data_IF_115949725172
#
_entry.id   IF_115949725172
#
_cell.length_a   1.000
_cell.length_b   1.000
_cell.length_c   1.000
_cell.angle_alpha   90.00
_cell.angle_beta   90.00
_cell.angle_gamma   90.00
#
_symmetry.space_group_name_H-M   'P 1'
#
loop_
_entity.id
_entity.type
_entity.pdbx_description
1 polymer ?
#
# COMPACT_ATOMS: atom_id res chain seq x y z
N UNK A 1 28.36 42.53 -36.55
CA UNK A 1 29.48 41.54 -36.30
C UNK A 1 29.51 41.37 -34.93
N UNK A 2 29.28 40.08 -35.02
CA UNK A 2 29.88 38.85 -35.62
C UNK A 2 29.03 37.42 -35.24
N UNK A 3 28.52 36.56 -36.10
CA UNK A 3 27.85 35.30 -35.55
C UNK A 3 28.29 34.26 -35.71
N UNK A 4 27.89 33.00 -34.46
CA UNK A 4 27.86 32.02 -34.87
C UNK A 4 26.22 31.25 -34.45
N UNK A 5 25.91 30.66 -35.46
CA UNK A 5 25.26 29.17 -35.49
C UNK A 5 25.06 28.00 -34.18
N UNK A 6 24.40 27.98 -34.22
CA UNK A 6 23.08 26.86 -34.11
C UNK A 6 22.96 25.48 -34.09
N UNK A 7 22.51 25.06 -33.90
CA UNK A 7 20.70 24.61 -34.28
C UNK A 7 20.06 23.89 -33.41
N UNK A 8 18.47 23.93 -34.26
CA UNK A 8 17.20 23.23 -33.29
C UNK A 8 17.48 21.97 -33.33
N UNK A 9 16.60 21.16 -32.22
CA UNK A 9 15.70 20.12 -32.03
C UNK A 9 15.18 19.88 -30.40
N UNK A 10 14.08 19.24 -30.37
CA UNK A 10 13.62 18.76 -29.50
C UNK A 10 14.19 17.45 -29.00
N UNK A 11 14.17 16.86 -27.94
CA UNK A 11 14.40 15.45 -27.63
C UNK A 11 13.37 15.09 -26.25
N UNK A 12 12.33 14.62 -26.47
CA UNK A 12 11.77 13.49 -25.51
C UNK A 12 12.85 12.41 -25.39
N UNK A 13 13.24 12.23 -24.08
CA UNK A 13 14.04 10.72 -23.22
C UNK A 13 12.92 10.42 -22.88
N UNK A 14 12.05 9.80 -22.84
CA UNK A 14 11.51 8.20 -21.76
C UNK A 14 12.51 7.94 -21.10
N UNK A 15 12.66 8.63 -20.15
CA UNK A 15 13.74 7.02 -19.29
C UNK A 15 13.08 5.97 -18.70
N UNK A 16 13.44 4.97 -19.48
CA UNK A 16 12.84 3.44 -19.12
C UNK A 16 13.97 3.21 -18.14
N UNK A 17 13.64 3.40 -16.85
CA UNK A 17 13.68 1.78 -15.56
C UNK A 17 14.88 1.53 -15.15
N UNK A 18 15.37 1.43 -14.19
CA UNK A 18 14.81 -0.38 -13.23
C UNK A 18 13.95 -0.09 -12.41
N UNK A 19 13.59 -0.98 -12.29
CA UNK A 19 12.79 -1.85 -10.86
C UNK A 19 13.18 -1.96 -9.90
N UNK A 20 13.56 -1.14 -9.13
CA UNK A 20 14.73 -1.19 -7.69
C UNK A 20 13.98 -1.15 -6.63
N UNK A 21 12.98 -2.14 -6.23
CA UNK A 21 12.77 -2.35 -4.41
C UNK A 21 12.27 -0.83 -3.98
N UNK A 22 10.60 -1.33 -3.25
CA UNK A 22 9.48 -1.12 -2.34
C UNK A 22 10.55 -0.52 -1.29
N UNK A 23 11.53 0.40 -1.16
CA UNK A 23 12.31 0.65 -0.19
C UNK A 23 11.54 1.45 0.91
N UNK A 24 11.09 1.03 2.05
CA UNK A 24 10.36 2.03 3.00
C UNK A 24 11.21 2.86 3.20
N UNK A 25 11.00 3.98 3.24
CA UNK A 25 11.45 5.10 3.03
C UNK A 25 11.82 5.16 5.14
N UNK A 26 12.85 6.14 5.55
CA UNK A 26 13.55 6.19 7.02
C UNK A 26 12.23 6.77 7.69
N UNK A 27 11.91 6.25 8.73
CA UNK A 27 11.35 6.71 9.48
C UNK A 27 11.04 8.65 10.11
N UNK A 28 10.36 9.36 9.71
CA UNK A 28 10.33 10.57 10.25
C UNK A 28 9.51 10.28 11.69
N UNK A 29 10.47 10.38 12.60
CA UNK A 29 10.04 10.75 14.15
C UNK A 29 8.73 11.79 14.46
N UNK A 30 7.19 10.77 13.79
CA UNK A 30 5.95 12.05 13.87
C UNK A 30 5.84 11.80 15.76
N UNK A 31 5.67 13.37 15.69
CA UNK A 31 4.69 13.37 17.10
C UNK A 31 4.07 12.28 17.92
N UNK A 32 4.06 11.93 19.48
CA UNK A 32 3.20 10.29 19.47
C UNK A 32 1.55 11.65 20.12
N UNK A 33 1.17 11.35 19.13
CA UNK A 33 -0.39 11.37 19.54
C UNK A 33 -0.92 10.17 19.74
N UNK A 34 -1.47 10.21 21.25
CA UNK A 34 -1.89 8.85 21.72
C UNK A 34 -2.89 8.67 21.06
N UNK A 35 -2.69 8.10 19.44
CA UNK A 35 -3.92 7.23 18.99
C UNK A 35 -3.76 5.93 19.73
N UNK A 36 -5.47 5.49 20.24
CA UNK A 36 -5.54 4.03 20.75
C UNK A 36 -5.65 3.16 19.65
N UNK A 37 -5.65 3.45 18.19
CA UNK A 37 -5.62 2.57 17.24
C UNK A 37 -4.09 1.42 17.29
N UNK A 38 -4.53 0.30 17.88
CA UNK A 38 -3.51 -0.94 17.90
C UNK A 38 -3.07 -1.11 16.80
N UNK A 39 -2.48 -1.42 16.05
CA UNK A 39 -2.15 -1.49 14.35
C UNK A 39 -1.89 -3.38 14.68
N UNK A 40 -2.28 -4.12 13.70
CA UNK A 40 -2.33 -5.23 13.63
C UNK A 40 -1.23 -5.67 12.27
N UNK A 41 0.21 -6.15 12.62
CA UNK A 41 0.59 -6.74 11.02
C UNK A 41 0.04 -8.02 10.77
N UNK A 42 -0.21 -8.54 10.00
CA UNK A 42 -1.20 -9.71 9.26
C UNK A 42 -0.22 -10.30 8.52
N UNK A 43 0.63 -11.73 8.55
CA UNK A 43 1.80 -12.21 7.25
C UNK A 43 0.79 -13.00 6.87
N UNK A 44 0.63 -12.73 5.84
CA UNK A 44 -0.04 -13.72 4.37
C UNK A 44 1.06 -13.73 2.92
N UNK A 45 0.78 -14.72 1.99
CA UNK A 45 1.26 -15.10 1.07
C UNK A 45 0.99 -13.68 -0.14
N UNK A 46 1.56 -13.55 -1.02
CA UNK A 46 1.63 -12.70 -2.18
C UNK A 46 0.40 -12.78 -3.03
N UNK A 47 0.03 -13.72 -2.95
CA UNK A 47 -1.26 -14.29 -3.97
C UNK A 47 -2.57 -13.65 -3.09
N UNK A 48 -2.17 -14.71 -1.41
CA UNK A 48 -4.16 -14.19 -0.95
C UNK A 48 -3.77 -12.32 -0.53
N UNK A 49 -2.53 -11.75 -0.60
CA UNK A 49 -2.70 -9.90 -0.53
C UNK A 49 -3.13 -9.48 -1.89
N UNK A 50 -2.90 -10.12 -2.66
CA UNK A 50 -3.25 -9.85 -4.27
C UNK A 50 -5.42 -9.89 -4.10
N UNK A 51 -5.49 -11.66 -3.43
CA UNK A 51 -6.60 -11.52 -3.75
C UNK A 51 -7.50 -10.38 -2.74
N UNK A 52 -6.90 -10.19 -1.32
CA UNK A 52 -7.56 -9.45 -0.54
C UNK A 52 -7.74 -8.10 -0.99
N UNK A 53 -6.92 -7.69 -1.68
CA UNK A 53 -7.14 -6.24 -2.50
C UNK A 53 -7.70 -6.21 -3.66
N UNK A 54 -8.13 -7.23 -4.83
CA UNK A 54 -8.95 -7.18 -5.78
C UNK A 54 -10.68 -7.30 -4.61
N UNK A 55 -10.54 -8.19 -3.31
CA UNK A 55 -11.75 -8.13 -3.02
C UNK A 55 -12.24 -6.79 -2.75
N UNK A 56 -11.19 -6.04 -1.72
CA UNK A 56 -11.77 -4.72 -1.20
C UNK A 56 -12.12 -3.98 -2.09
N UNK A 57 -11.57 -4.01 -3.69
CA UNK A 57 -11.83 -2.96 -4.78
C UNK A 57 -12.96 -2.94 -5.27
N UNK A 58 -13.32 -4.35 -5.32
CA UNK A 58 -14.96 -5.21 -5.96
C UNK A 58 -15.92 -3.86 -4.80
N UNK A 59 -15.56 -4.53 -3.39
CA UNK A 59 -16.38 -4.09 -2.81
C UNK A 59 -16.63 -2.52 -2.16
N UNK A 60 -15.38 -1.77 -3.10
CA UNK A 60 -15.57 -0.26 -2.42
C UNK A 60 -14.82 -0.01 -1.34
N UNK A 61 -14.27 -0.91 -0.38
CA UNK A 61 -13.71 -0.72 0.88
C UNK A 61 -12.20 -0.59 0.95
N UNK A 62 -11.30 -0.90 2.10
CA UNK A 62 -10.68 -0.35 2.26
C UNK A 62 -10.28 -2.39 3.09
N UNK A 63 -9.26 -2.47 2.53
CA UNK A 63 -8.62 -4.06 3.07
C UNK A 63 -8.20 -4.48 4.83
N UNK A 64 -8.17 -3.01 5.27
CA UNK A 64 -8.52 -2.85 6.61
C UNK A 64 -10.07 -3.27 7.56
N UNK A 65 -10.83 -2.52 6.96
CA UNK A 65 -12.29 -2.43 7.02
C UNK A 65 -13.23 -4.36 6.31
N UNK A 66 -12.63 -4.77 5.64
CA UNK A 66 -12.69 -6.14 4.96
C UNK A 66 -12.30 -6.99 5.96
N UNK A 67 -10.87 -6.61 6.47
CA UNK A 67 -10.45 -7.41 7.41
C UNK A 67 -11.31 -7.52 9.10
N UNK A 68 -11.81 -6.33 9.15
CA UNK A 68 -12.69 -6.45 10.59
C UNK A 68 -14.23 -7.13 9.89
N UNK A 69 -14.20 -7.05 9.35
CA UNK A 69 -15.48 -7.31 8.66
C UNK A 69 -15.32 -9.18 9.17
N UNK A 70 -14.38 -9.35 8.52
CA UNK A 70 -14.63 -10.44 8.27
C UNK A 70 -14.01 -11.53 9.83
N UNK A 71 -13.15 -10.84 10.47
CA UNK A 71 -12.88 -11.35 11.90
C UNK A 71 -14.08 -11.04 12.96
N UNK A 72 -14.85 -10.57 12.66
CA UNK A 72 -16.47 -9.93 13.33
C UNK A 72 -17.31 -11.18 13.34
N UNK A 73 -17.22 -11.75 11.81
CA UNK A 73 -17.88 -12.85 11.46
C UNK A 73 -17.53 -14.15 11.48
N UNK A 74 -15.97 -14.37 11.95
CA UNK A 74 -15.22 -15.81 12.43
C UNK A 74 -15.58 -15.98 13.83
N UNK A 75 -15.74 -14.57 14.94
CA UNK A 75 -15.86 -14.62 16.30
C UNK A 75 -17.23 -14.81 16.48
N UNK A 76 -18.15 -14.32 15.43
CA UNK A 76 -19.74 -14.36 15.58
C UNK A 76 -20.00 -15.61 16.00
N UNK A 77 -18.72 -16.43 15.14
CA UNK A 77 -18.99 -18.03 14.32
C UNK A 77 -18.64 -19.24 15.52
N UNK A 78 -17.64 -18.26 16.29
CA UNK A 78 -16.54 -19.54 17.04
C UNK A 78 -17.73 -19.60 18.07
N UNK A 79 -17.50 -20.92 18.46
CA UNK A 79 -17.98 -21.89 19.79
C UNK A 79 -17.66 -20.81 20.74
N UNK A 80 -18.08 -20.42 21.87
CA UNK A 80 -17.99 -19.46 23.02
C UNK A 80 -17.03 -20.55 23.63
N UNK A 81 -16.17 -19.78 24.48
CA UNK A 81 -14.85 -20.65 24.92
C UNK A 81 -16.04 -20.74 26.39
N UNK A 82 -15.58 -22.09 26.86
CA UNK A 82 -16.52 -22.41 27.57
C UNK A 82 -16.37 -21.85 29.43
N UNK A 83 -17.00 -22.00 30.71
CA UNK A 83 -16.79 -21.62 31.82
C UNK A 83 -15.60 -22.31 32.45
#
# INVERSE_FOLDING_TARGET
MNTSKGPLSAALAVRLVPETEDGFGPPMAAESQSDDRCGILVRVTKEMRRDLKLAAIDRGTTVQDLMLEAITVVLASAPRPGP
#
